data_IF_512341141171
#
_entry.id   IF_512341141171
#
_cell.length_a   1.000
_cell.length_b   1.000
_cell.length_c   1.000
_cell.angle_alpha   90.00
_cell.angle_beta   90.00
_cell.angle_gamma   90.00
#
_symmetry.space_group_name_H-M   'P 1'
#
loop_
_entity.id
_entity.type
_entity.pdbx_description
1 polymer ?
#
# COMPACT_ATOMS: atom_id res chain seq x y z
N UNK A 1 6.79 18.80 -34.35
CA UNK A 1 7.83 17.28 -34.48
C UNK A 1 7.06 16.40 -33.79
N UNK A 2 6.68 15.46 -34.44
CA UNK A 2 5.87 14.42 -33.32
C UNK A 2 7.02 13.72 -32.95
N UNK A 3 7.57 13.53 -31.67
CA UNK A 3 8.56 12.82 -30.94
C UNK A 3 7.87 11.72 -30.20
N UNK A 4 7.31 10.67 -31.45
CA UNK A 4 6.80 9.34 -31.06
C UNK A 4 7.90 8.78 -30.14
N UNK A 5 7.32 8.45 -28.84
CA UNK A 5 8.54 7.58 -28.31
C UNK A 5 8.70 5.97 -28.87
N UNK A 6 10.01 5.66 -28.98
CA UNK A 6 9.99 4.31 -29.68
C UNK A 6 9.73 3.16 -28.83
N UNK A 7 8.75 2.67 -29.73
CA UNK A 7 7.77 1.85 -29.28
C UNK A 7 8.56 0.16 -28.90
N UNK A 8 9.00 -0.11 -29.39
CA UNK A 8 10.45 -1.16 -29.06
C UNK A 8 10.90 -1.00 -27.44
N UNK A 9 11.43 0.42 -26.86
CA UNK A 9 12.30 0.44 -26.30
C UNK A 9 11.48 0.10 -24.66
N UNK A 10 12.52 -0.20 -23.96
CA UNK A 10 11.68 -0.53 -22.35
C UNK A 10 12.70 0.03 -21.45
N UNK A 11 11.57 0.68 -20.70
CA UNK A 11 12.23 1.15 -19.04
C UNK A 11 12.02 -0.05 -18.65
N UNK A 12 12.91 0.26 -17.31
CA UNK A 12 12.76 -0.32 -16.44
C UNK A 12 13.09 1.01 -15.46
N UNK A 13 11.52 0.26 -14.66
CA UNK A 13 11.59 1.12 -13.69
C UNK A 13 12.26 0.21 -12.33
N UNK A 14 13.00 1.23 -11.35
CA UNK A 14 13.47 0.31 -9.92
C UNK A 14 13.80 1.36 -9.04
N UNK A 15 12.23 1.00 -8.57
CA UNK A 15 12.37 1.27 -7.17
C UNK A 15 13.06 1.35 -5.84
N UNK A 16 13.60 2.15 -5.25
CA UNK A 16 14.62 1.93 -4.10
C UNK A 16 14.67 2.52 -3.03
N UNK A 17 15.48 2.08 -2.01
CA UNK A 17 15.65 2.82 -0.64
C UNK A 17 16.20 1.51 0.34
N UNK A 18 17.12 2.42 0.31
CA UNK A 18 18.62 1.74 1.40
C UNK A 18 19.02 0.39 0.74
N UNK A 19 19.24 0.41 -0.39
CA UNK A 19 19.95 -0.60 -1.65
C UNK A 19 21.00 -0.52 -2.20
N UNK A 20 22.22 0.78 -1.21
CA UNK A 20 23.68 1.17 -1.72
C UNK A 20 23.93 -0.26 -1.74
N UNK A 21 24.50 -1.03 -1.87
CA UNK A 21 24.63 -2.39 -2.34
C UNK A 21 24.23 -3.41 -3.24
N UNK A 22 23.59 -3.05 -3.80
CA UNK A 22 22.56 -3.81 -4.86
C UNK A 22 22.62 -3.04 -6.10
N UNK A 23 22.51 -1.74 -5.91
CA UNK A 23 22.55 -1.20 -7.33
C UNK A 23 23.05 -1.50 -8.60
N UNK A 24 24.75 -1.19 -8.06
CA UNK A 24 25.59 -1.49 -9.09
C UNK A 24 24.96 -2.93 -9.75
N UNK A 25 25.21 -4.19 -8.86
CA UNK A 25 24.91 -5.43 -9.54
C UNK A 25 23.66 -5.32 -10.37
N UNK A 26 22.31 -4.79 -9.78
CA UNK A 26 21.66 -4.87 -10.50
C UNK A 26 21.78 -4.32 -12.10
N UNK A 27 22.23 -3.42 -12.18
CA UNK A 27 22.75 -2.45 -13.06
C UNK A 27 23.44 -3.96 -14.51
N UNK A 28 24.71 -4.24 -13.74
CA UNK A 28 25.52 -4.76 -14.72
C UNK A 28 24.71 -5.99 -14.97
N UNK A 29 23.58 -7.05 -14.34
CA UNK A 29 22.94 -8.11 -14.59
C UNK A 29 21.97 -7.78 -15.55
N UNK A 30 21.27 -6.32 -15.16
CA UNK A 30 20.43 -5.80 -16.53
C UNK A 30 20.76 -5.37 -17.77
N UNK A 31 22.20 -4.88 -18.12
CA UNK A 31 23.06 -4.93 -18.91
C UNK A 31 23.59 -6.07 -19.82
N UNK A 32 23.73 -6.97 -19.09
CA UNK A 32 24.27 -8.16 -19.71
C UNK A 32 22.98 -9.07 -19.78
N UNK A 33 21.70 -9.02 -19.30
CA UNK A 33 20.37 -9.72 -19.75
C UNK A 33 19.78 -9.15 -21.02
N UNK A 34 19.69 -7.53 -21.29
CA UNK A 34 19.15 -6.73 -22.48
C UNK A 34 20.27 -6.37 -23.36
N UNK A 35 21.61 -6.99 -23.58
CA UNK A 35 22.46 -6.09 -23.82
C UNK A 35 22.30 -5.81 -25.92
N UNK A 36 21.45 -6.47 -26.26
CA UNK A 36 20.29 -6.77 -27.62
C UNK A 36 19.42 -5.86 -27.62
N UNK A 37 19.00 -5.12 -26.73
CA UNK A 37 17.59 -4.50 -26.48
C UNK A 37 17.88 -2.99 -26.45
N UNK A 38 16.93 -2.06 -26.67
CA UNK A 38 17.35 -0.68 -26.95
C UNK A 38 16.61 -0.71 -25.14
N UNK A 39 17.20 0.46 -24.31
CA UNK A 39 16.67 -0.37 -22.66
C UNK A 39 17.24 1.18 -21.86
N UNK A 40 16.32 1.96 -20.81
CA UNK A 40 17.18 2.53 -19.96
C UNK A 40 16.73 1.42 -18.44
N UNK A 41 17.48 2.45 -17.44
CA UNK A 41 17.19 2.19 -16.28
C UNK A 41 16.69 3.55 -15.27
N UNK A 42 15.82 3.55 -14.56
CA UNK A 42 15.45 4.50 -13.95
C UNK A 42 15.34 4.14 -12.74
N UNK A 43 15.91 4.63 -11.77
CA UNK A 43 16.22 4.36 -10.48
C UNK A 43 15.13 5.56 -9.81
N UNK A 44 14.56 4.85 -8.29
CA UNK A 44 13.27 5.82 -8.14
C UNK A 44 13.79 5.79 -6.35
N UNK A 45 14.74 6.68 -5.74
CA UNK A 45 15.09 6.41 -4.90
C UNK A 45 14.11 7.22 -3.69
N UNK A 46 13.79 6.85 -2.79
CA UNK A 46 13.21 7.08 -1.53
C UNK A 46 13.72 8.09 -0.55
N UNK A 47 14.47 8.88 -0.61
CA UNK A 47 15.16 9.41 -0.02
C UNK A 47 16.17 8.53 0.87
N UNK A 48 17.26 7.73 0.34
CA UNK A 48 18.16 6.70 1.16
C UNK A 48 18.90 7.23 1.37
N UNK A 49 19.50 7.21 3.25
CA UNK A 49 20.37 7.51 3.80
C UNK A 49 21.71 6.50 3.42
N UNK A 50 21.90 5.53 2.95
CA UNK A 50 22.95 5.19 2.67
C UNK A 50 23.70 4.88 1.78
N UNK A 51 23.55 5.77 1.24
CA UNK A 51 24.06 6.41 -0.31
C UNK A 51 23.78 6.03 -1.07
N UNK A 52 22.39 5.06 -1.49
CA UNK A 52 21.83 4.57 -2.42
C UNK A 52 22.03 5.91 -3.94
N UNK A 53 21.38 6.89 -3.85
CA UNK A 53 21.30 7.68 -4.65
C UNK A 53 22.21 8.23 -5.53
N UNK A 54 23.67 8.50 -4.43
CA UNK A 54 25.00 8.69 -5.00
C UNK A 54 25.88 7.75 -5.97
N UNK A 55 25.56 6.63 -5.39
CA UNK A 55 26.03 5.51 -6.39
C UNK A 55 25.50 5.12 -7.23
N UNK A 56 24.78 5.45 -7.78
CA UNK A 56 23.14 5.82 -9.09
C UNK A 56 23.73 6.99 -9.93
N UNK A 57 23.71 7.68 -9.27
CA UNK A 57 24.56 8.97 -9.71
C UNK A 57 25.77 8.92 -10.56
N UNK A 58 26.77 8.41 -9.80
CA UNK A 58 28.46 8.40 -10.02
C UNK A 58 27.90 7.41 -11.06
N UNK A 59 27.19 6.55 -11.50
CA UNK A 59 27.14 5.08 -12.63
C UNK A 59 26.29 6.25 -14.07
N UNK A 60 25.83 6.63 -13.26
CA UNK A 60 24.58 7.08 -14.86
C UNK A 60 25.40 8.48 -15.30
N UNK A 61 26.63 9.21 -14.69
CA UNK A 61 27.64 9.59 -15.11
C UNK A 61 28.24 8.79 -16.52
N UNK A 62 28.13 8.11 -16.24
CA UNK A 62 29.25 7.06 -17.11
C UNK A 62 28.71 6.41 -18.48
N UNK A 63 27.05 6.39 -18.17
CA UNK A 63 25.79 5.45 -18.79
C UNK A 63 24.70 6.42 -18.76
N UNK A 64 24.09 7.00 -20.13
CA UNK A 64 23.29 7.74 -20.44
C UNK A 64 21.68 7.16 -20.13
N UNK A 65 21.91 5.51 -19.97
CA UNK A 65 20.83 5.05 -19.83
C UNK A 65 19.81 4.88 -19.04
N UNK A 66 21.25 5.04 -17.89
CA UNK A 66 21.06 5.02 -15.95
C UNK A 66 20.73 6.14 -15.87
N UNK A 67 19.27 6.17 -14.89
CA UNK A 67 18.29 7.65 -14.70
C UNK A 67 18.39 7.78 -12.89
N UNK A 68 18.69 8.60 -12.74
CA UNK A 68 18.08 8.81 -10.68
C UNK A 68 17.17 9.67 -10.63
N UNK A 69 15.88 9.42 -10.08
CA UNK A 69 14.81 10.18 -9.12
C UNK A 69 14.73 10.05 -7.86
N UNK A 70 15.36 11.50 -7.30
CA UNK A 70 14.98 11.50 -5.78
C UNK A 70 14.11 12.23 -5.31
N UNK A 71 13.19 11.36 -4.40
CA UNK A 71 12.15 11.71 -3.93
C UNK A 71 12.27 12.10 -2.66
N UNK A 72 11.79 13.58 -1.93
CA UNK A 72 12.30 13.84 -0.32
C UNK A 72 11.23 13.71 0.39
N UNK A 73 9.87 13.37 -0.32
CA UNK A 73 8.96 13.29 0.63
C UNK A 73 8.22 12.31 0.15
N UNK A 74 6.80 11.66 0.60
CA UNK A 74 5.61 10.62 0.50
C UNK A 74 6.26 9.26 0.07
N UNK A 75 7.10 8.68 0.76
CA UNK A 75 7.76 7.32 0.44
C UNK A 75 6.73 6.49 -0.16
N UNK A 76 7.22 5.74 -0.91
CA UNK A 76 5.91 4.15 -1.00
C UNK A 76 6.29 3.94 -2.07
N UNK A 77 6.49 2.82 -2.58
CA UNK A 77 7.53 1.18 -3.57
C UNK A 77 6.03 1.79 -4.80
N UNK A 78 4.64 1.83 -4.57
CA UNK A 78 3.93 2.09 -5.99
C UNK A 78 4.23 3.19 -6.25
N UNK A 79 4.02 4.68 -5.50
CA UNK A 79 4.53 5.95 -5.76
C UNK A 79 5.82 6.43 -6.28
N UNK A 80 6.75 5.58 -5.79
CA UNK A 80 8.07 5.35 -6.85
C UNK A 80 7.92 4.61 -7.74
N UNK A 81 7.12 3.61 -8.31
CA UNK A 81 6.93 2.60 -9.59
C UNK A 81 6.30 3.57 -10.24
N UNK A 82 5.26 4.16 -9.94
CA UNK A 82 4.07 5.25 -11.24
C UNK A 82 5.47 6.83 -11.16
N UNK A 83 5.87 7.51 -10.43
CA UNK A 83 6.82 8.21 -10.82
C UNK A 83 8.03 7.88 -12.25
N UNK A 84 8.47 6.74 -11.58
CA UNK A 84 9.16 6.20 -12.87
C UNK A 84 8.93 5.95 -13.87
N UNK A 85 7.54 4.97 -13.93
CA UNK A 85 6.65 5.03 -15.24
C UNK A 85 6.34 6.15 -15.93
N UNK A 86 5.85 7.10 -15.16
CA UNK A 86 5.62 9.01 -16.05
C UNK A 86 6.60 9.61 -16.25
N UNK A 87 7.90 9.31 -16.13
CA UNK A 87 9.19 9.52 -16.31
C UNK A 87 9.97 8.91 -17.35
N UNK A 88 9.28 7.12 -17.95
CA UNK A 88 9.93 6.92 -18.55
C UNK A 88 9.97 7.47 -20.27
N UNK A 89 10.61 6.86 -21.17
CA UNK A 89 11.02 6.91 -22.51
C UNK A 89 10.67 6.25 -23.15
N UNK A 90 10.60 4.68 -23.13
CA UNK A 90 10.23 3.48 -23.56
C UNK A 90 8.51 3.22 -23.82
N UNK A 91 8.36 2.73 -24.66
CA UNK A 91 6.83 2.16 -25.10
C UNK A 91 6.56 0.97 -24.45
N UNK A 92 7.30 0.35 -23.92
CA UNK A 92 7.36 -0.92 -22.83
C UNK A 92 7.83 -0.13 -21.26
N UNK A 93 7.00 -0.53 -20.07
CA UNK A 93 7.07 -0.35 -18.51
C UNK A 93 7.63 -1.52 -17.94
N UNK A 94 8.69 -1.55 -17.77
CA UNK A 94 8.99 -2.65 -16.68
C UNK A 94 9.12 -2.56 -14.94
N UNK A 95 8.25 -2.50 -14.29
CA UNK A 95 8.87 -2.71 -13.19
C UNK A 95 9.56 -3.57 -12.58
N UNK A 96 10.31 -3.42 -11.58
CA UNK A 96 11.55 -4.80 -11.08
C UNK A 96 12.06 -3.92 -10.03
N UNK A 97 12.27 -5.18 -8.37
CA UNK A 97 13.41 -4.77 -7.41
C UNK A 97 14.47 -4.65 -7.76
N UNK A 98 15.14 -4.16 -7.17
CA UNK A 98 16.82 -4.24 -6.80
C UNK A 98 17.74 -4.90 -6.31
N UNK A 99 16.85 -5.65 -5.18
CA UNK A 99 17.62 -6.83 -4.51
C UNK A 99 18.03 -8.28 -4.78
N UNK A 100 17.82 -8.49 -6.21
CA UNK A 100 18.32 -9.71 -6.67
C UNK A 100 17.02 -10.72 -6.69
N UNK A 101 16.34 -10.32 -6.23
CA UNK A 101 14.91 -11.71 -5.82
C UNK A 101 14.75 -11.77 -7.57
N UNK A 102 14.74 -10.68 -8.28
CA UNK A 102 14.03 -10.58 -9.76
C UNK A 102 15.22 -10.53 -10.88
N UNK A 103 14.51 -11.64 -11.64
CA UNK A 103 16.03 -12.30 -12.73
C UNK A 103 15.54 -11.15 -13.88
N UNK A 104 16.61 -10.15 -14.01
CA UNK A 104 16.88 -9.23 -15.85
C UNK A 104 16.39 -10.69 -16.87
N UNK A 105 16.68 -11.70 -16.97
CA UNK A 105 16.97 -12.39 -18.01
C UNK A 105 14.91 -12.61 -18.76
N UNK A 106 14.20 -12.85 -17.08
CA UNK A 106 12.51 -13.22 -17.75
C UNK A 106 12.42 -11.58 -18.50
N UNK A 107 12.62 -10.31 -18.15
CA UNK A 107 12.19 -9.30 -18.88
C UNK A 107 11.75 -9.96 -20.72
N UNK A 108 13.07 -10.41 -20.70
CA UNK A 108 12.69 -10.96 -22.56
C UNK A 108 11.25 -12.20 -22.85
N UNK A 109 11.32 -13.04 -21.81
CA UNK A 109 10.25 -13.94 -21.83
C UNK A 109 8.66 -12.42 -21.31
N UNK A 110 8.88 -11.73 -20.60
CA UNK A 110 7.97 -10.72 -20.78
C UNK A 110 7.49 -10.23 -21.67
N UNK A 111 8.19 -9.46 -22.60
CA UNK A 111 8.50 -9.10 -23.37
C UNK A 111 7.86 -9.67 -24.87
N UNK A 112 8.44 -11.00 -25.12
CA UNK A 112 8.18 -11.78 -26.17
C UNK A 112 6.20 -12.45 -25.51
N UNK A 113 6.06 -12.73 -24.72
CA UNK A 113 4.60 -12.87 -24.41
C UNK A 113 3.45 -12.05 -24.57
N UNK A 114 4.30 -10.70 -24.12
CA UNK A 114 3.50 -9.59 -24.22
C UNK A 114 2.90 -9.26 -25.60
N UNK A 115 3.99 -9.31 -26.69
CA UNK A 115 3.95 -9.26 -28.51
C UNK A 115 2.86 -10.36 -28.82
N UNK A 116 3.50 -11.43 -27.99
CA UNK A 116 3.18 -12.55 -29.22
C UNK A 116 1.90 -13.02 -29.09
N UNK A 117 0.47 -12.34 -28.00
CA UNK A 117 -0.22 -12.68 -27.45
C UNK A 117 -0.92 -11.24 -27.11
N UNK A 118 -0.20 -10.20 -28.23
CA UNK A 118 -0.81 -8.93 -28.22
C UNK A 118 -1.65 -8.83 -26.80
N UNK A 119 -0.60 -8.70 -25.59
CA UNK A 119 -1.27 -8.33 -24.53
C UNK A 119 -0.58 -7.14 -23.96
N UNK A 120 -1.37 -6.59 -23.36
CA UNK A 120 -1.50 -4.72 -22.59
C UNK A 120 -0.25 -4.94 -21.47
N UNK A 121 -0.41 -6.21 -20.69
CA UNK A 121 0.45 -6.39 -19.02
C UNK A 121 0.61 -7.50 -18.84
N UNK A 122 2.02 -8.03 -18.48
CA UNK A 122 2.63 -9.17 -18.13
C UNK A 122 3.13 -9.36 -16.87
N UNK A 123 2.69 -9.81 -16.26
CA UNK A 123 3.55 -10.26 -15.11
C UNK A 123 4.21 -11.28 -14.72
N UNK A 124 5.31 -11.62 -14.12
CA UNK A 124 6.11 -12.53 -13.67
C UNK A 124 5.68 -13.47 -12.40
N UNK A 125 4.97 -14.32 -12.37
CA UNK A 125 4.76 -15.24 -11.12
C UNK A 125 5.75 -15.94 -10.79
N UNK A 126 5.65 -16.10 -9.15
CA UNK A 126 6.82 -17.27 -8.63
C UNK A 126 6.14 -18.10 -8.95
N UNK A 127 7.20 -19.46 -9.01
CA UNK A 127 6.56 -20.83 -9.64
C UNK A 127 5.80 -21.40 -8.05
N UNK A 128 4.99 -21.81 -7.63
CA UNK A 128 4.38 -22.27 -6.18
C UNK A 128 4.58 -24.06 -6.10
N UNK A 129 5.50 -24.08 -5.28
CA UNK A 129 5.90 -25.98 -5.30
C UNK A 129 7.32 -26.13 -5.07
N UNK A 130 8.18 -24.56 -5.07
CA UNK A 130 10.25 -25.04 -5.12
C UNK A 130 9.75 -25.05 -3.60
N UNK A 131 10.05 -27.07 -3.16
CA UNK A 131 9.97 -27.04 -1.42
C UNK A 131 11.38 -26.14 -0.75
N UNK A 132 12.27 -25.60 -1.60
CA UNK A 132 13.47 -24.72 -0.88
C UNK A 132 13.02 -23.07 -0.51
N UNK A 133 11.84 -23.05 -1.07
CA UNK A 133 11.20 -21.88 -0.47
C UNK A 133 10.08 -21.79 0.77
N UNK A 134 9.38 -22.92 0.89
CA UNK A 134 8.60 -23.48 2.03
C UNK A 134 9.40 -23.76 3.19
N UNK A 135 10.50 -24.41 3.76
CA UNK A 135 11.34 -24.25 4.57
C UNK A 135 11.37 -22.42 5.00
N UNK A 136 11.66 -21.65 4.24
CA UNK A 136 11.82 -20.25 4.80
C UNK A 136 10.59 -19.64 5.27
N UNK A 137 10.02 -19.87 5.43
CA UNK A 137 8.59 -19.58 5.62
C UNK A 137 7.68 -20.02 6.99
N UNK A 138 7.91 -19.41 7.59
CA UNK A 138 7.24 -19.97 8.83
C UNK A 138 5.47 -20.00 8.35
N UNK A 139 4.99 -21.15 8.69
CA UNK A 139 3.40 -22.01 7.99
C UNK A 139 2.25 -20.59 8.06
N UNK A 140 2.59 -19.78 9.08
CA UNK A 140 1.49 -18.80 9.10
C UNK A 140 1.95 -17.57 7.91
N UNK A 141 2.96 -17.01 7.61
CA UNK A 141 3.16 -16.98 6.63
C UNK A 141 2.23 -17.21 4.99
N UNK A 142 3.01 -18.46 4.74
CA UNK A 142 2.88 -19.41 3.39
C UNK A 142 0.73 -19.22 4.16
N UNK A 143 -0.09 -19.46 5.11
CA UNK A 143 -1.44 -19.04 4.70
C UNK A 143 -1.62 -17.53 5.03
N UNK A 144 -1.49 -16.47 5.35
CA UNK A 144 -1.48 -15.28 4.85
C UNK A 144 -1.14 -15.12 3.81
N UNK A 145 -0.44 -15.72 2.88
CA UNK A 145 -0.20 -15.06 1.18
C UNK A 145 -0.97 -16.17 0.40
N UNK A 146 -1.36 -17.69 1.03
CA UNK A 146 -2.80 -18.05 0.25
C UNK A 146 -4.05 -17.25 0.46
N UNK A 147 -4.42 -16.14 1.42
CA UNK A 147 -5.81 -15.75 2.23
C UNK A 147 -5.17 -14.56 0.62
N UNK A 148 -4.56 -13.89 1.15
CA UNK A 148 -4.09 -12.82 0.20
C UNK A 148 -4.21 -12.75 -1.50
N UNK A 149 -3.76 -14.28 -1.72
CA UNK A 149 -3.92 -14.32 -3.38
C UNK A 149 -5.45 -14.95 -4.18
N UNK A 150 -6.36 -15.54 -2.85
CA UNK A 150 -7.50 -15.72 -3.14
C UNK A 150 -8.72 -14.32 -2.88
N UNK A 151 -8.18 -13.62 -1.76
CA UNK A 151 -8.93 -12.02 -2.02
C UNK A 151 -8.70 -11.69 -3.35
N UNK A 152 -7.35 -11.55 -3.85
CA UNK A 152 -6.86 -10.48 -4.90
C UNK A 152 -7.97 -11.17 -6.06
N UNK A 153 -8.34 -12.24 -6.12
CA UNK A 153 -8.44 -12.89 -7.17
C UNK A 153 -9.72 -12.62 -7.33
N UNK A 154 -10.84 -12.93 -6.18
CA UNK A 154 -12.07 -12.92 -5.67
C UNK A 154 -13.12 -11.17 -6.21
N UNK A 155 -11.87 -10.34 -5.80
CA UNK A 155 -11.87 -8.82 -6.10
C UNK A 155 -11.46 -8.41 -7.48
N UNK A 156 -10.53 -9.19 -8.17
CA UNK A 156 -10.43 -8.92 -9.53
C UNK A 156 -11.49 -9.81 -10.60
N UNK A 157 -12.03 -10.70 -9.82
CA UNK A 157 -12.82 -11.45 -10.39
C UNK A 157 -12.22 -12.04 -11.16
N UNK A 158 -11.25 -12.67 -11.67
CA UNK A 158 -10.33 -13.58 -12.40
C UNK A 158 -8.85 -14.07 -11.64
N UNK A 159 -8.70 -15.41 -11.83
CA UNK A 159 -7.85 -16.10 -11.12
C UNK A 159 -6.44 -15.47 -11.30
N UNK A 160 -5.36 -15.40 -10.52
CA UNK A 160 -4.44 -15.07 -10.96
C UNK A 160 -3.16 -16.06 -9.93
N UNK A 161 -1.99 -16.08 -10.46
CA UNK A 161 -0.86 -17.46 -9.86
C UNK A 161 -0.16 -16.13 -8.51
N UNK A 162 -0.33 -14.77 -9.05
CA UNK A 162 0.95 -14.01 -8.04
C UNK A 162 0.50 -12.76 -8.30
N UNK A 163 -1.10 -12.56 -7.98
CA UNK A 163 -1.37 -10.95 -8.29
C UNK A 163 -0.67 -9.90 -7.63
N UNK A 164 0.44 -10.36 -6.57
CA UNK A 164 0.81 -9.49 -5.40
C UNK A 164 2.74 -9.28 -6.18
N UNK A 165 2.99 -9.81 -7.28
CA UNK A 165 4.33 -9.57 -7.73
C UNK A 165 4.68 -8.26 -8.09
N UNK A 166 5.57 -7.48 -7.45
CA UNK A 166 6.10 -6.41 -8.15
C UNK A 166 6.64 -6.65 -8.93
N UNK A 167 6.95 -7.84 -10.08
CA UNK A 167 7.81 -7.62 -11.65
C UNK A 167 7.23 -7.89 -12.47
N UNK A 168 6.60 -6.94 -13.63
CA UNK A 168 5.34 -6.90 -14.80
C UNK A 168 6.08 -5.98 -15.41
N UNK A 169 5.59 -6.37 -16.63
CA UNK A 169 5.63 -5.13 -17.95
C UNK A 169 4.65 -4.70 -18.54
N UNK A 170 3.99 -3.70 -18.84
CA UNK A 170 3.01 -3.02 -19.42
C UNK A 170 3.32 -1.78 -20.60
N UNK A 171 2.26 -2.14 -21.30
CA UNK A 171 2.35 -1.03 -22.58
C UNK A 171 2.56 0.11 -21.79
N UNK A 172 2.73 1.32 -22.44
CA UNK A 172 2.85 3.02 -21.64
C UNK A 172 1.14 3.24 -22.14
N UNK A 173 0.89 3.06 -22.92
CA UNK A 173 -0.41 3.77 -23.77
C UNK A 173 -1.65 2.96 -22.25
N UNK A 174 -1.61 1.58 -22.02
CA UNK A 174 -2.39 0.80 -21.37
C UNK A 174 -1.72 1.72 -20.09
N UNK A 175 -0.62 1.56 -19.70
CA UNK A 175 -0.79 2.34 -18.49
C UNK A 175 -0.69 3.67 -17.81
N UNK A 176 -0.56 5.19 -19.10
CA UNK A 176 -1.14 6.06 -19.01
C UNK A 176 -2.44 6.47 -19.22
N UNK A 177 -3.74 5.39 -19.83
CA UNK A 177 -4.98 5.55 -19.45
C UNK A 177 -5.80 4.64 -18.01
N UNK A 178 -4.68 4.56 -17.06
CA UNK A 178 -4.98 3.70 -16.02
C UNK A 178 -4.36 5.23 -14.81
N UNK A 179 -3.19 5.31 -15.18
CA UNK A 179 -2.36 6.09 -14.17
C UNK A 179 -3.63 7.09 -13.77
N UNK A 180 -4.28 7.99 -13.96
CA UNK A 180 -5.50 8.82 -12.95
C UNK A 180 -5.85 8.18 -12.09
N UNK A 181 -6.50 6.74 -12.22
CA UNK A 181 -7.07 5.98 -11.31
C UNK A 181 -6.11 5.10 -9.78
N UNK A 182 -4.94 5.38 -10.39
CA UNK A 182 -4.38 4.18 -9.43
C UNK A 182 -4.12 5.40 -8.05
N UNK A 183 -4.11 4.93 -6.97
CA UNK A 183 -4.54 5.42 -5.25
C UNK A 183 -2.93 5.46 -5.01
N UNK A 184 -3.04 6.04 -3.82
CA UNK A 184 -2.26 6.30 -3.00
C UNK A 184 -1.52 4.81 -2.18
N UNK A 185 -2.52 3.88 -2.46
CA UNK A 185 -2.38 2.30 -1.26
C UNK A 185 -1.07 1.82 -1.76
N UNK A 186 -0.02 1.79 -1.85
CA UNK A 186 1.23 1.56 -1.35
C UNK A 186 1.74 0.47 -2.08
N UNK A 187 1.06 -1.06 -2.15
CA UNK A 187 1.82 -2.48 -2.12
C UNK A 187 1.75 -2.85 -3.57
N UNK A 188 0.51 -2.60 -4.02
CA UNK A 188 0.97 -3.52 -5.36
C UNK A 188 -0.20 -3.22 -6.33
N UNK A 189 1.03 -2.18 -6.74
CA UNK A 189 0.45 -1.84 -7.63
C UNK A 189 0.02 -2.36 -9.25
N UNK A 190 0.46 -3.66 -9.26
CA UNK A 190 -0.17 -4.59 -10.57
C UNK A 190 -1.67 -4.79 -9.69
N UNK A 191 -1.72 -5.35 -8.92
CA UNK A 191 -3.28 -5.14 -8.95
C UNK A 191 -3.94 -4.34 -8.56
N UNK A 192 -3.80 -3.10 -8.30
CA UNK A 192 -4.67 -1.71 -8.36
C UNK A 192 -4.84 -1.00 -10.07
N UNK A 193 -4.00 -1.39 -10.83
CA UNK A 193 -3.85 -1.49 -12.17
C UNK A 193 -4.96 -2.39 -13.06
N UNK A 194 -4.83 -3.71 -12.44
CA UNK A 194 -5.31 -4.52 -13.05
C UNK A 194 -7.45 -4.74 -12.79
N UNK A 195 -7.09 -3.73 -11.36
CA UNK A 195 -8.68 -3.37 -10.86
C UNK A 195 -9.11 -2.59 -11.32
N UNK A 196 -8.79 -1.41 -11.46
CA UNK A 196 -8.84 -0.03 -12.29
C UNK A 196 -9.24 0.13 -13.54
N UNK A 197 -8.56 -1.05 -14.56
CA UNK A 197 -8.69 -1.52 -15.94
C UNK A 197 -9.14 -2.93 -16.30
N UNK A 198 -10.29 -3.51 -15.96
CA UNK A 198 -10.59 -4.72 -15.89
C UNK A 198 -10.39 -5.62 -17.70
N UNK A 199 -10.92 -4.48 -18.58
CA UNK A 199 -10.47 -4.62 -19.88
C UNK A 199 -9.04 -4.98 -20.33
N UNK A 200 -8.55 -4.49 -19.27
CA UNK A 200 -6.36 -4.61 -20.01
C UNK A 200 -6.78 -6.03 -20.14
N UNK A 201 -6.02 -7.18 -20.99
CA UNK A 201 -5.13 -8.24 -21.21
C UNK A 201 -4.00 -8.31 -21.00
N UNK A 202 -4.11 -9.38 -19.82
CA UNK A 202 -2.50 -9.83 -18.64
C UNK A 202 -2.75 -11.34 -19.00
N UNK A 203 -1.61 -11.69 -19.06
CA UNK A 203 -1.11 -12.96 -18.69
C UNK A 203 0.22 -12.98 -17.53
N UNK A 204 0.24 -14.62 -17.30
CA UNK A 204 1.41 -14.19 -16.47
C UNK A 204 2.42 -15.15 -16.87
N UNK A 205 3.86 -15.02 -16.52
CA UNK A 205 5.20 -15.63 -16.92
C UNK A 205 5.65 -16.78 -15.92
N UNK A 206 5.77 -17.67 -15.07
CA UNK A 206 6.14 -18.17 -14.25
C UNK A 206 7.92 -17.85 -14.29
N UNK A 207 8.23 -17.79 -12.82
CA UNK A 207 9.93 -17.64 -12.88
C UNK A 207 10.20 -17.78 -11.58
N UNK A 208 11.67 -18.23 -11.48
CA UNK A 208 12.25 -18.73 -10.44
C UNK A 208 12.63 -17.53 -9.66
N UNK A 209 12.13 -17.30 -8.31
CA UNK A 209 12.34 -16.57 -7.59
C UNK A 209 13.56 -16.87 -6.80
N UNK A 210 14.57 -15.84 -6.96
CA UNK A 210 16.02 -15.69 -6.87
C UNK A 210 16.17 -15.22 -4.76
N UNK A 211 17.17 -15.90 -4.38
CA UNK A 211 17.70 -15.37 -3.02
C UNK A 211 18.03 -14.27 -3.20
N UNK A 212 17.49 -13.24 -2.04
CA UNK A 212 18.04 -11.85 -1.99
C UNK A 212 19.84 -12.07 -1.67
N UNK A 213 20.01 -10.79 -2.76
CA UNK A 213 21.75 -10.45 -2.13
C UNK A 213 21.72 -9.81 -0.85
N UNK A 214 21.21 -8.97 -0.38
CA UNK A 214 21.19 -8.41 1.14
C UNK A 214 19.80 -8.04 1.44
N UNK A 215 19.84 -7.64 2.44
CA UNK A 215 18.42 -7.18 2.95
C UNK A 215 17.87 -7.89 3.79
N UNK A 216 17.15 -7.55 4.81
CA UNK A 216 16.06 -8.62 5.68
C UNK A 216 14.37 -7.94 4.90
N UNK A 217 13.63 -8.87 5.08
CA UNK A 217 12.34 -8.82 4.68
C UNK A 217 11.15 -7.67 6.06
N UNK A 218 10.83 -6.93 4.79
CA UNK A 218 10.03 -6.29 5.69
C UNK A 218 8.69 -6.58 5.98
N UNK A 219 8.13 -8.08 5.40
CA UNK A 219 6.65 -8.61 5.69
C UNK A 219 6.77 -8.35 7.38
N UNK A 220 5.65 -7.11 7.48
CA UNK A 220 5.29 -7.02 8.75
C UNK A 220 3.79 -6.90 9.12
N UNK A 221 2.87 -7.71 9.78
CA UNK A 221 1.49 -7.78 10.28
C UNK A 221 0.99 -6.35 9.81
N UNK A 222 1.63 -4.81 9.49
CA UNK A 222 0.94 -3.79 9.24
C UNK A 222 1.03 -3.83 7.78
N UNK A 223 1.82 -4.44 7.07
CA UNK A 223 1.70 -4.88 5.82
C UNK A 223 0.69 -5.77 4.85
N UNK A 224 0.33 -6.03 5.93
CA UNK A 224 -1.41 -7.72 5.54
C UNK A 224 -2.43 -6.25 6.11
N UNK A 225 -2.36 -5.74 7.09
CA UNK A 225 -3.34 -4.69 7.63
C UNK A 225 -3.72 -4.18 6.42
N UNK A 226 -2.69 -2.80 6.13
CA UNK A 226 -2.93 -2.48 4.47
C UNK A 226 -3.67 -2.94 3.80
N UNK A 227 -2.81 -4.16 3.22
CA UNK A 227 -3.47 -4.81 2.27
C UNK A 227 -4.88 -5.43 2.47
N UNK A 228 -5.54 -5.68 3.55
CA UNK A 228 -6.90 -5.94 4.01
C UNK A 228 -7.74 -4.68 4.10
N UNK A 229 -7.33 -3.76 4.66
CA UNK A 229 -7.98 -2.11 4.52
C UNK A 229 -7.90 -1.46 2.63
N UNK A 230 -7.00 -2.02 2.27
CA UNK A 230 -6.72 -1.92 0.45
C UNK A 230 -8.00 -2.25 0.01
N UNK A 231 -7.90 -3.55 0.04
CA UNK A 231 -9.03 -4.86 -0.57
C UNK A 231 -9.97 -4.35 -0.53
N UNK A 232 -10.84 -4.34 0.59
CA UNK A 232 -12.36 -3.38 1.16
C UNK A 232 -12.42 -1.71 0.58
N UNK A 233 -11.34 -0.89 0.52
CA UNK A 233 -11.37 0.26 -0.10
C UNK A 233 -11.74 0.32 -1.54
N UNK A 234 -11.36 -0.87 -2.24
CA UNK A 234 -11.40 -1.42 -3.23
C UNK A 234 -13.06 -2.05 -4.11
N UNK A 235 -13.47 -2.49 -2.83
CA UNK A 235 -14.53 -3.22 -2.62
C UNK A 235 -15.92 -1.99 -3.16
N UNK A 236 -15.94 -1.19 -2.14
CA UNK A 236 -16.39 -0.16 -2.05
C UNK A 236 -15.77 1.04 -3.60
N UNK A 237 -15.39 0.82 -4.44
CA UNK A 237 -15.28 1.66 -5.63
C UNK A 237 -14.17 2.65 -5.30
N UNK A 238 -13.64 2.31 -4.51
CA UNK A 238 -12.69 3.98 -3.65
C UNK A 238 -13.35 4.81 -3.13
N UNK A 239 -14.56 5.13 -3.12
CA UNK A 239 -15.63 5.62 -2.18
C UNK A 239 -15.43 5.75 -0.52
N UNK A 240 -14.82 4.39 0.12
CA UNK A 240 -14.20 4.60 1.43
C UNK A 240 -12.66 4.51 1.51
N UNK A 241 -11.97 5.52 1.84
CA UNK A 241 -10.24 5.29 1.82
C UNK A 241 -10.21 4.21 2.81
N UNK A 242 -9.06 3.15 2.34
CA UNK A 242 -8.40 2.50 3.08
C UNK A 242 -8.31 2.72 4.67
N UNK A 243 -7.46 4.14 4.72
CA UNK A 243 -7.63 4.73 6.32
C UNK A 243 -8.87 5.29 6.86
N UNK A 244 -10.01 5.22 6.20
CA UNK A 244 -11.22 5.51 6.82
C UNK A 244 -11.63 3.99 7.32
N UNK A 245 -11.60 2.62 6.84
CA UNK A 245 -11.95 1.67 7.09
C UNK A 245 -10.56 1.04 8.21
N UNK A 246 -9.74 1.75 8.30
CA UNK A 246 -9.03 1.13 9.68
C UNK A 246 -9.07 1.91 10.62
N UNK A 247 -9.08 2.94 10.35
CA UNK A 247 -10.19 4.23 11.57
C UNK A 247 -11.14 3.29 12.38
N UNK A 248 -12.24 2.89 11.51
CA UNK A 248 -13.91 2.85 11.59
C UNK A 248 -13.39 1.04 12.51
N UNK A 249 -12.73 -0.01 11.85
CA UNK A 249 -12.09 -0.76 12.55
C UNK A 249 -11.51 -0.88 14.19
N UNK A 250 -10.61 0.34 14.00
CA UNK A 250 -10.06 0.91 15.32
C UNK A 250 -11.32 1.21 16.16
N UNK A 251 -12.08 2.21 16.11
CA UNK A 251 -13.26 2.57 16.31
C UNK A 251 -14.13 1.39 17.25
N UNK A 252 -14.46 0.10 16.42
CA UNK A 252 -14.84 -0.90 16.55
C UNK A 252 -14.16 -1.62 18.03
N UNK A 253 -13.04 -1.91 17.44
CA UNK A 253 -11.93 -2.33 18.94
C UNK A 253 -12.50 -1.84 19.85
N UNK A 254 -12.46 -0.27 19.76
CA UNK A 254 -12.52 0.33 21.43
C UNK A 254 -14.16 0.25 21.84
N UNK A 255 -14.70 -0.15 21.24
CA UNK A 255 -16.43 -0.24 21.95
C UNK A 255 -16.01 -1.77 22.51
N UNK A 256 -15.75 -2.76 21.90
CA UNK A 256 -15.31 -3.96 22.69
C UNK A 256 -14.16 -3.88 24.14
N UNK A 257 -13.44 -3.09 24.01
CA UNK A 257 -12.36 -2.70 25.50
C UNK A 257 -13.26 -1.83 26.27
N UNK A 258 -14.08 -0.97 25.74
CA UNK A 258 -15.03 0.01 26.32
C UNK A 258 -15.98 -0.89 26.95
N UNK A 259 -16.54 -1.63 26.76
CA UNK A 259 -17.96 -2.52 27.39
C UNK A 259 -16.59 -3.74 28.24
N UNK A 260 -15.64 -3.97 27.69
CA UNK A 260 -14.83 -5.21 28.80
C UNK A 260 -14.66 -4.43 29.85
N UNK A 261 -13.70 -3.35 29.83
CA UNK A 261 -13.76 -2.26 30.75
C UNK A 261 -14.51 -2.05 31.85
N UNK A 262 -16.22 -1.46 31.38
CA UNK A 262 -17.42 -0.90 32.07
C UNK A 262 -17.77 -2.50 32.88
N UNK A 263 -18.20 -3.54 32.21
CA UNK A 263 -18.18 -4.52 32.92
C UNK A 263 -17.70 -5.70 33.87
N UNK A 264 -16.45 -5.16 34.14
CA UNK A 264 -15.01 -5.24 35.22
C UNK A 264 -15.18 -4.51 35.83
N UNK A 265 -15.44 -3.10 35.74
CA UNK A 265 -15.69 -2.44 36.89
C UNK A 265 -16.86 -2.09 37.63
N UNK A 266 -17.93 -2.81 36.84
CA UNK A 266 -18.73 -3.06 38.02
C UNK A 266 -19.11 -3.99 38.68
N UNK A 267 -18.76 -5.09 38.22
CA UNK A 267 -18.72 -6.27 38.77
C UNK A 267 -17.48 -6.29 39.89
N UNK A 268 -16.59 -5.39 39.87
CA UNK A 268 -16.15 -4.78 41.40
C UNK A 268 -16.74 -3.53 41.92
N UNK A 269 -18.03 -3.79 42.02
CA UNK A 269 -18.97 -2.71 42.77
C UNK A 269 -18.83 -1.53 42.44
N UNK A 270 -18.24 -0.80 41.87
CA UNK A 270 -17.63 0.59 40.98
C UNK A 270 -18.60 1.30 40.90
N UNK A 271 -18.82 2.35 41.09
CA UNK A 271 -19.95 2.85 41.20
C UNK A 271 -20.30 3.35 39.13
N UNK A 272 -21.42 3.18 38.45
CA UNK A 272 -21.71 3.38 37.75
C UNK A 272 -20.84 4.36 36.45
N UNK A 273 -20.74 5.72 36.95
CA UNK A 273 -20.60 7.42 36.75
C UNK A 273 -19.12 6.64 36.77
N UNK A 274 -17.88 6.49 37.71
CA UNK A 274 -16.49 6.21 38.11
C UNK A 274 -16.50 4.52 36.72
N UNK A 275 -16.91 3.86 36.86
CA UNK A 275 -16.80 2.94 35.64
C UNK A 275 -17.07 3.30 34.25
N UNK A 276 -17.81 4.16 34.06
CA UNK A 276 -18.59 4.53 32.54
C UNK A 276 -17.12 5.48 32.46
N UNK A 277 -16.81 6.35 33.02
CA UNK A 277 -15.50 7.24 33.06
C UNK A 277 -14.29 6.56 32.82
N UNK A 278 -13.63 5.81 33.24
CA UNK A 278 -12.67 4.65 33.19
C UNK A 278 -12.70 4.31 31.87
N UNK A 279 -14.05 3.33 31.85
CA UNK A 279 -13.85 2.79 30.54
C UNK A 279 -13.51 3.92 29.49
N UNK A 280 -14.49 4.68 29.10
CA UNK A 280 -14.12 5.50 28.02
C UNK A 280 -12.83 6.21 28.18
N UNK A 281 -11.64 6.54 28.78
CA UNK A 281 -10.49 6.84 28.98
C UNK A 281 -10.28 6.03 28.16
N UNK A 282 -10.04 4.72 28.63
CA UNK A 282 -9.43 3.61 28.50
C UNK A 282 -9.35 2.81 26.83
N UNK A 283 -10.87 3.34 26.52
CA UNK A 283 -10.84 3.11 25.12
C UNK A 283 -10.62 4.13 24.01
N UNK A 284 -10.49 5.24 24.68
CA UNK A 284 -10.25 6.40 23.98
C UNK A 284 -8.75 6.59 23.77
N UNK A 285 -7.80 6.06 24.83
CA UNK A 285 -6.34 5.62 24.82
C UNK A 285 -6.24 4.57 23.88
N UNK A 286 -6.46 3.70 23.85
CA UNK A 286 -6.71 2.17 22.90
C UNK A 286 -6.66 2.81 21.79
N UNK A 287 -7.78 3.34 21.35
CA UNK A 287 -8.09 3.92 19.87
C UNK A 287 -6.96 4.84 19.50
N UNK A 288 -6.71 5.59 20.29
CA UNK A 288 -5.18 6.51 19.89
C UNK A 288 -4.32 5.67 19.52
N UNK A 289 -3.57 4.88 20.64
CA UNK A 289 -2.49 3.96 20.08
C UNK A 289 -2.59 3.01 19.10
N UNK A 290 -4.00 2.50 19.03
CA UNK A 290 -4.27 1.37 17.30
C UNK A 290 -3.97 2.35 16.17
N UNK A 291 -4.73 3.42 16.19
CA UNK A 291 -4.80 4.23 15.06
C UNK A 291 -3.30 5.25 14.81
N UNK A 292 -2.20 5.26 15.60
CA UNK A 292 -1.39 5.48 15.61
C UNK A 292 -0.21 4.72 15.40
N UNK A 293 -0.54 3.31 15.53
CA UNK A 293 0.38 1.81 15.21
C UNK A 293 -0.23 1.52 13.89
N UNK A 294 -1.37 1.48 13.59
CA UNK A 294 -2.43 0.62 12.36
C UNK A 294 -2.73 1.56 11.26
N UNK A 295 -3.59 2.88 11.95
CA UNK A 295 -4.05 3.73 10.59
C UNK A 295 -3.13 4.81 9.84
N UNK A 296 -2.32 5.44 11.04
CA UNK A 296 -1.06 6.28 10.72
C UNK A 296 0.10 5.74 10.92
N UNK A 297 0.64 4.60 10.41
CA UNK A 297 1.95 4.35 10.83
C UNK A 297 2.92 4.72 10.35
N UNK A 298 2.74 5.17 8.69
CA UNK A 298 2.94 6.01 7.82
C UNK A 298 4.06 7.53 8.65
N UNK A 299 2.86 8.34 9.39
CA UNK A 299 2.99 9.40 9.89
C UNK A 299 2.69 9.13 11.51
N UNK A 300 3.55 7.83 11.98
CA UNK A 300 3.47 7.75 13.19
C UNK A 300 4.35 9.03 14.63
N UNK A 301 3.20 9.15 15.29
CA UNK A 301 3.69 10.26 16.31
C UNK A 301 4.43 9.33 17.40
N UNK A 302 5.73 9.87 18.00
CA UNK A 302 6.78 9.21 18.74
C UNK A 302 6.86 10.78 19.59
N UNK A 303 7.52 10.16 20.73
CA UNK A 303 8.28 10.72 21.75
C UNK A 303 7.39 11.99 22.63
N UNK A 304 7.72 13.17 22.57
CA UNK A 304 6.51 14.35 23.33
C UNK A 304 5.52 14.55 21.80
N UNK A 305 5.52 14.86 20.75
CA UNK A 305 4.78 14.45 19.65
C UNK A 305 3.80 13.75 20.21
N UNK A 306 3.58 12.49 20.17
CA UNK A 306 2.98 11.25 20.72
C UNK A 306 2.01 11.89 21.46
N UNK A 307 2.44 12.57 22.80
CA UNK A 307 1.85 13.29 24.27
C UNK A 307 1.19 14.25 23.71
N UNK A 308 1.44 15.43 23.26
CA UNK A 308 0.32 16.07 22.10
C UNK A 308 -0.34 15.47 21.13
N UNK A 309 -0.15 14.65 20.69
CA UNK A 309 -1.00 13.81 19.56
C UNK A 309 -2.30 13.55 20.64
N UNK A 310 -1.98 13.11 21.56
CA UNK A 310 -2.61 12.30 22.55
C UNK A 310 -3.63 13.27 23.06
N UNK A 311 -3.33 14.35 23.61
CA UNK A 311 -4.08 15.71 24.62
C UNK A 311 -5.25 15.79 22.90
N UNK A 312 -4.78 16.30 21.94
CA UNK A 312 -5.57 16.75 20.81
C UNK A 312 -6.54 15.51 20.26
N UNK A 313 -6.24 14.60 20.44
CA UNK A 313 -7.07 13.27 19.97
C UNK A 313 -8.28 13.24 21.04
N UNK A 314 -8.06 13.34 22.61
CA UNK A 314 -9.08 13.32 23.59
C UNK A 314 -10.06 14.61 23.32
N UNK A 315 -9.43 15.71 22.75
CA UNK A 315 -10.47 17.26 22.75
C UNK A 315 -10.94 16.54 21.65
N UNK A 316 -10.68 16.18 20.33
CA UNK A 316 -11.19 16.41 19.28
C UNK A 316 -12.34 14.78 19.64
N UNK A 317 -12.21 13.79 20.14
CA UNK A 317 -13.49 13.10 20.67
C UNK A 317 -14.06 13.44 21.72
N UNK A 318 -13.97 14.73 22.74
CA UNK A 318 -14.77 15.34 23.74
C UNK A 318 -15.77 16.19 22.58
N UNK A 319 -15.46 16.84 21.46
CA UNK A 319 -16.01 17.79 20.77
C UNK A 319 -17.04 16.87 19.72
N UNK A 320 -16.67 15.78 19.39
CA UNK A 320 -17.60 14.65 18.68
C UNK A 320 -18.35 14.09 19.06
N UNK A 321 -18.29 14.00 20.24
CA UNK A 321 -19.48 13.49 21.21
C UNK A 321 -20.53 14.75 21.46
N UNK A 322 -20.25 15.77 21.44
CA UNK A 322 -21.63 16.45 21.12
C UNK A 322 -22.25 17.25 19.79
N UNK A 323 -21.28 16.54 18.75
CA UNK A 323 -21.38 16.49 17.52
C UNK A 323 -22.56 15.58 17.10
N UNK A 324 -22.09 14.30 17.66
CA UNK A 324 -22.69 13.04 17.48
C UNK A 324 -23.98 13.15 18.33
N UNK A 325 -24.50 13.58 19.39
CA UNK A 325 -25.98 13.93 20.21
C UNK A 325 -26.52 15.13 19.34
N UNK A 326 -25.67 16.22 18.65
CA UNK A 326 -26.75 17.20 18.02
C UNK A 326 -27.73 16.63 16.71
N UNK A 327 -26.29 15.65 15.67
CA UNK A 327 -26.88 15.13 14.56
C UNK A 327 -28.07 13.86 15.10
N UNK A 328 -27.70 13.35 15.99
CA UNK A 328 -29.19 12.33 15.98
C UNK A 328 -30.15 12.64 16.61
N UNK A 329 -30.05 14.03 17.95
CA UNK A 329 -31.30 14.25 17.63
C UNK A 329 -32.04 14.93 16.97
N UNK A 330 -31.15 15.85 15.68
CA UNK A 330 -31.61 16.47 14.32
C UNK A 330 -32.55 15.83 13.34
N UNK A 331 -31.55 14.70 13.57
CA UNK A 331 -32.04 13.51 12.72
C UNK A 331 -33.53 12.56 12.60
N UNK A 332 -33.95 12.45 13.77
CA UNK A 332 -34.59 11.63 14.91
C UNK A 332 -35.78 13.13 14.94
N UNK A 333 -36.03 14.17 15.26
CA UNK A 333 -36.65 15.82 15.02
C UNK A 333 -36.84 15.84 13.40
N UNK A 334 -36.59 15.89 12.61
CA UNK A 334 -36.41 16.03 11.52
C UNK A 334 -36.66 15.07 10.30
N UNK A 335 -35.88 14.28 10.08
CA UNK A 335 -35.66 13.33 9.48
C UNK A 335 -36.67 11.92 9.26
N UNK A 336 -36.20 11.30 10.43
CA UNK A 336 -36.61 9.90 10.22
C UNK A 336 -36.72 9.67 12.19
N UNK A 337 -38.04 9.20 12.41
CA UNK A 337 -38.56 9.13 13.67
C UNK A 337 -38.62 7.70 14.12
N UNK A 338 -37.15 7.19 13.65
CA UNK A 338 -36.59 5.74 14.08
C UNK A 338 -35.40 6.19 14.81
N UNK A 339 -35.35 5.60 16.32
CA UNK A 339 -33.73 6.02 16.33
C UNK A 339 -33.19 5.23 16.34
N UNK A 340 -33.18 4.14 15.48
CA UNK A 340 -31.67 3.27 15.36
C UNK A 340 -31.35 4.49 14.12
N UNK A 341 -32.07 4.50 13.16
CA UNK A 341 -31.05 5.55 12.09
C UNK A 341 -30.78 6.82 12.36
N UNK A 342 -31.80 7.32 13.25
CA UNK A 342 -30.92 8.72 13.65
C UNK A 342 -29.61 8.37 14.82
N UNK A 343 -29.42 7.18 15.03
CA UNK A 343 -28.20 6.92 15.93
C UNK A 343 -27.16 7.03 15.00
N UNK A 344 -27.09 6.23 13.73
CA UNK A 344 -26.62 5.80 13.26
C UNK A 344 -25.88 7.28 12.47
N UNK A 345 -27.15 7.96 12.10
CA UNK A 345 -26.04 8.94 11.73
C UNK A 345 -25.60 9.91 12.58
N UNK A 346 -25.87 9.61 13.79
CA UNK A 346 -24.75 10.37 14.84
C UNK A 346 -23.58 9.92 14.93
N UNK A 347 -23.58 8.99 14.79
CA UNK A 347 -22.46 8.02 14.81
C UNK A 347 -21.30 7.99 13.66
N UNK A 348 -22.25 8.26 12.66
CA UNK A 348 -21.19 8.28 11.40
C UNK A 348 -20.90 10.16 11.18
N UNK A 349 -21.82 11.03 11.20
CA UNK A 349 -21.11 12.44 11.66
C UNK A 349 -19.99 12.20 12.62
N UNK A 350 -19.94 11.83 13.77
CA UNK A 350 -18.80 11.69 14.41
C UNK A 350 -17.76 11.16 14.35
N UNK A 351 -17.93 9.81 13.33
CA UNK A 351 -16.83 9.03 12.66
C UNK A 351 -16.06 10.00 11.96
N UNK A 352 -16.50 10.86 11.08
CA UNK A 352 -16.28 11.20 9.62
C UNK A 352 -15.60 12.79 10.40
N UNK A 353 -16.38 13.43 11.12
CA UNK A 353 -15.86 14.48 12.40
C UNK A 353 -14.45 13.97 12.47
N UNK A 354 -14.26 13.13 13.57
CA UNK A 354 -13.07 12.51 13.90
C UNK A 354 -11.89 12.15 13.04
N UNK A 355 -12.25 11.37 12.13
CA UNK A 355 -11.10 11.02 10.59
C UNK A 355 -10.61 12.04 10.37
N UNK A 356 -11.01 13.00 9.54
CA UNK A 356 -10.81 14.23 9.30
C UNK A 356 -9.84 15.32 9.70
N UNK A 357 -10.24 15.69 11.28
CA UNK A 357 -9.79 15.98 12.08
C UNK A 357 -8.12 15.25 12.61
N UNK A 358 -8.45 14.13 13.23
CA UNK A 358 -7.24 13.40 13.04
C UNK A 358 -6.01 13.32 11.94
N UNK A 359 -6.48 13.04 11.12
CA UNK A 359 -5.69 13.20 9.58
C UNK A 359 -4.98 14.49 9.04
N UNK A 360 -5.84 15.36 9.13
CA UNK A 360 -5.38 16.60 9.04
C UNK A 360 -4.66 17.38 10.15
N UNK A 361 -4.72 17.33 11.36
CA UNK A 361 -4.48 17.93 12.46
C UNK A 361 -3.42 17.33 13.65
N UNK A 362 -3.61 15.96 13.79
CA UNK A 362 -3.17 14.86 14.80
C UNK A 362 -1.85 14.30 14.05
N UNK A 363 -2.35 13.55 12.75
CA UNK A 363 -1.19 12.93 12.22
C UNK A 363 -1.17 13.53 10.34
N UNK A 364 -0.70 14.41 10.54
CA UNK A 364 0.41 15.19 9.26
C UNK A 364 1.73 14.68 9.09
#
# INVERSE_FOLDING_TARGET
>A
MDNALPAGRISIIAPTYNESGNVIPFIERTKAALHEKDWEIIFVDDNSADGTAQKVFDYAAHDPRIRIITRLTDRGLAKSSIQGMLSAKGGLLCVMDVDGQHDPEVVKDLVNRLHQDNLHIVSAARRLGDERQADALSPVRNTLSKVGNWLSSFVLGRQLVDPLTGFFIIRREAFLGVAPQLGDAGFKLLLDILYSRKDLRHAEVPFDFQARLSGESKLDSYVIWKFVTFLLSKMTRGIVPANLISFLFVGGLGLFVHMAVLYSALALSVPFIAAQTVATLVAATSNFLLNNLLTFQDRRLRGMNKFWGYLKFLFVSSVGIVANVSAATLAYERLVHVVFLATLAGIAIDTVWKFVIANKFIWK
#
